data_IF_964229188493
#
_entry.id   IF_964229188493
#
_cell.length_a   1.000
_cell.length_b   1.000
_cell.length_c   1.000
_cell.angle_alpha   90.00
_cell.angle_beta   90.00
_cell.angle_gamma   90.00
#
_symmetry.space_group_name_H-M   'P 1'
#
loop_
_entity.id
_entity.type
_entity.pdbx_description
1 polymer ?
#
# COMPACT_ATOMS: atom_id res chain seq x y z
N UNK A 1 -18.53 -10.87 -6.91
CA UNK A 1 -17.69 -10.39 -6.02
C UNK A 1 -17.63 -10.83 -4.87
N UNK A 2 -16.31 -10.76 -4.41
CA UNK A 2 -15.91 -11.77 -3.23
C UNK A 2 -15.67 -10.82 -2.04
N UNK A 3 -15.84 -10.99 -0.70
CA UNK A 3 -15.59 -10.86 0.57
C UNK A 3 -14.51 -11.74 1.27
N UNK A 4 -13.90 -11.37 1.36
CA UNK A 4 -13.06 -12.17 2.66
C UNK A 4 -12.55 -11.07 3.55
N UNK A 5 -12.49 -11.94 4.77
CA UNK A 5 -11.87 -11.15 6.09
C UNK A 5 -11.00 -12.02 6.92
N UNK A 6 -9.74 -11.19 6.90
CA UNK A 6 -8.60 -12.13 7.98
C UNK A 6 -8.31 -11.51 9.11
N UNK A 7 -8.41 -12.20 10.13
CA UNK A 7 -8.18 -11.34 11.76
C UNK A 7 -6.23 -12.40 11.28
N UNK A 8 -5.71 -10.93 11.40
CA UNK A 8 -3.89 -10.90 11.32
C UNK A 8 -3.34 -10.55 12.69
N UNK A 9 -2.96 -11.69 13.45
CA UNK A 9 -2.16 -11.91 14.88
C UNK A 9 -0.80 -12.55 14.65
N UNK A 10 -0.47 -13.18 15.34
CA UNK A 10 0.71 -14.35 15.14
C UNK A 10 0.16 -15.06 14.33
N UNK A 11 -1.35 -15.15 14.07
CA UNK A 11 -1.54 -16.24 13.22
C UNK A 11 -2.64 -15.67 12.47
N UNK A 12 -3.02 -16.70 10.90
CA UNK A 12 -3.69 -15.94 9.83
C UNK A 12 -5.17 -16.64 10.31
N UNK A 13 -6.20 -15.91 10.40
CA UNK A 13 -7.45 -17.07 10.50
C UNK A 13 -8.47 -16.44 9.85
N UNK A 14 -9.12 -16.71 8.90
CA UNK A 14 -9.99 -16.18 8.03
C UNK A 14 -11.27 -16.49 8.76
N UNK A 15 -12.19 -15.53 8.54
CA UNK A 15 -13.59 -15.39 9.24
C UNK A 15 -14.74 -15.79 8.27
N UNK A 16 -15.39 -16.19 8.78
CA UNK A 16 -16.57 -16.66 8.08
C UNK A 16 -17.53 -15.43 8.17
N UNK A 17 -18.61 -15.14 6.82
CA UNK A 17 -19.27 -14.18 6.61
C UNK A 17 -20.75 -14.65 6.69
N UNK A 18 -21.74 -14.65 7.09
CA UNK A 18 -22.97 -14.29 6.50
C UNK A 18 -23.54 -13.43 6.19
N UNK A 19 -24.58 -13.05 5.51
CA UNK A 19 -25.24 -11.66 4.88
C UNK A 19 -25.50 -10.56 5.69
N UNK A 20 -25.54 -10.66 7.01
CA UNK A 20 -25.53 -9.53 7.31
C UNK A 20 -23.54 -8.72 7.94
N UNK A 21 -22.95 -9.77 8.31
CA UNK A 21 -21.80 -8.97 8.42
C UNK A 21 -21.40 -8.67 6.69
N UNK A 22 -21.55 -9.06 5.85
CA UNK A 22 -21.24 -8.82 4.24
C UNK A 22 -21.60 -7.01 4.03
N UNK A 23 -23.15 -7.46 4.34
CA UNK A 23 -23.58 -5.72 4.68
C UNK A 23 -23.03 -5.04 5.39
N UNK A 24 -22.69 -5.18 6.67
CA UNK A 24 -21.73 -4.54 7.63
C UNK A 24 -20.83 -3.87 6.90
N UNK A 25 -19.73 -4.74 6.48
CA UNK A 25 -18.33 -4.89 5.49
C UNK A 25 -18.64 -3.71 4.61
N UNK A 26 -19.66 -4.03 3.60
CA UNK A 26 -19.96 -2.61 2.49
C UNK A 26 -20.14 -1.06 2.66
N UNK A 27 -20.91 -1.01 4.62
CA UNK A 27 -21.36 0.13 4.92
C UNK A 27 -20.05 0.41 5.61
N UNK A 28 -19.11 -0.25 6.24
CA UNK A 28 -17.42 0.20 6.65
C UNK A 28 -17.19 0.61 5.52
N UNK A 29 -16.93 -0.07 4.07
CA UNK A 29 -16.10 0.44 2.95
C UNK A 29 -16.56 1.89 2.26
N UNK A 30 -18.14 2.36 2.30
CA UNK A 30 -18.31 3.62 2.05
C UNK A 30 -18.27 4.41 2.74
N UNK A 31 -18.56 4.10 4.12
CA UNK A 31 -18.05 4.89 4.86
C UNK A 31 -16.55 5.61 5.12
N UNK A 32 -15.66 4.44 5.24
CA UNK A 32 -14.00 4.51 4.96
C UNK A 32 -13.42 5.62 3.52
N UNK A 33 -14.44 4.75 2.43
CA UNK A 33 -14.00 5.53 0.88
C UNK A 33 -14.89 6.75 0.67
N UNK A 34 -16.20 6.92 1.26
CA UNK A 34 -17.01 8.10 0.67
C UNK A 34 -16.64 9.77 1.36
N UNK A 35 -16.18 9.70 2.34
CA UNK A 35 -15.84 10.29 2.74
C UNK A 35 -14.56 10.71 2.43
N UNK A 36 -14.22 12.51 1.52
CA UNK A 36 -13.58 13.17 0.64
C UNK A 36 -11.73 13.14 1.41
N UNK A 37 -11.42 11.75 1.64
CA UNK A 37 -10.05 11.95 2.62
C UNK A 37 -9.02 12.04 1.42
N UNK A 38 -9.01 12.80 0.02
CA UNK A 38 -8.15 13.52 -0.95
C UNK A 38 -6.87 13.83 -0.63
N UNK A 39 -7.04 14.47 0.61
CA UNK A 39 -5.60 15.01 1.57
C UNK A 39 -4.66 13.66 2.10
N UNK A 40 -5.46 12.63 2.46
CA UNK A 40 -4.51 11.59 2.87
C UNK A 40 -4.63 10.39 2.00
N UNK A 41 -4.97 10.60 0.60
CA UNK A 41 -4.57 9.78 -0.57
C UNK A 41 -3.33 10.14 -1.68
N UNK A 42 -2.58 8.92 -1.30
CA UNK A 42 -1.35 8.86 -1.99
C UNK A 42 -1.57 8.33 -2.90
N UNK A 43 -0.69 8.57 -4.67
CA UNK A 43 -0.54 7.28 -5.66
C UNK A 43 0.31 6.73 -5.22
N UNK A 44 0.33 5.80 -6.05
CA UNK A 44 1.24 4.45 -6.29
C UNK A 44 1.55 4.07 -7.07
N UNK A 45 2.48 3.16 -8.26
CA UNK A 45 3.20 2.13 -8.67
C UNK A 45 3.08 1.04 -8.49
N UNK A 46 2.56 -0.10 -8.94
CA UNK A 46 3.82 -1.38 -8.86
C UNK A 46 4.82 -1.67 -10.12
N UNK A 47 6.26 -0.99 -9.46
CA UNK A 47 7.14 -0.60 -10.66
C UNK A 47 7.46 -2.08 -11.49
N UNK A 48 8.05 -1.58 -12.68
CA UNK A 48 7.82 -3.11 -13.91
C UNK A 48 9.17 -4.48 -13.10
N UNK A 49 10.20 -4.04 -12.44
CA UNK A 49 11.15 -4.85 -11.93
C UNK A 49 10.48 -5.65 -10.80
N UNK A 50 9.07 -5.33 -10.03
CA UNK A 50 8.10 -6.39 -9.06
C UNK A 50 6.77 -6.75 -9.76
N UNK A 51 6.73 -6.52 -11.23
CA UNK A 51 5.69 -7.20 -12.07
C UNK A 51 5.70 -8.36 -12.14
N UNK A 52 6.08 -9.52 -11.55
CA UNK A 52 6.46 -11.01 -11.20
C UNK A 52 5.51 -11.86 -10.17
N UNK A 53 5.27 -13.24 -10.44
CA UNK A 53 4.73 -13.74 -9.78
C UNK A 53 5.06 -13.21 -7.57
N UNK A 54 5.81 -12.56 -7.73
CA UNK A 54 6.23 -12.47 -6.32
C UNK A 54 5.46 -11.44 -5.66
N UNK A 55 4.73 -10.52 -6.61
CA UNK A 55 4.13 -9.62 -6.05
C UNK A 55 2.51 -10.06 -6.01
N UNK A 56 1.91 -9.97 -4.80
CA UNK A 56 0.32 -10.62 -4.67
C UNK A 56 -0.96 -9.73 -5.71
N UNK A 57 -0.07 -8.22 -5.68
CA UNK A 57 -1.24 -7.67 -6.74
C UNK A 57 -0.66 -7.78 -8.42
N UNK A 58 0.05 -8.10 -8.81
CA UNK A 58 0.45 -8.88 -10.24
C UNK A 58 0.07 -10.48 -9.99
N UNK A 59 0.33 -11.36 -9.29
CA UNK A 59 -0.35 -12.52 -9.47
C UNK A 59 -1.98 -12.55 -9.47
N UNK A 60 -2.56 -11.64 -8.72
CA UNK A 60 -4.24 -11.44 -8.50
C UNK A 60 -4.28 -10.92 -9.81
N UNK A 61 -3.56 -10.29 -10.63
CA UNK A 61 -3.89 -9.00 -12.02
C UNK A 61 -4.14 -10.04 -12.85
N UNK A 62 -3.06 -11.07 -12.84
CA UNK A 62 -2.89 -12.04 -14.30
C UNK A 62 -3.89 -13.71 -13.92
N UNK A 63 -4.37 -13.79 -12.16
CA UNK A 63 -4.82 -14.83 -12.34
C UNK A 63 -6.30 -15.10 -13.07
N UNK A 64 -6.76 -16.26 -13.57
CA UNK A 64 -8.10 -16.07 -14.20
C UNK A 64 -8.56 -18.00 -13.54
N UNK A 65 -9.47 -18.18 -13.85
CA UNK A 65 -10.65 -16.71 -13.74
C UNK A 65 -10.65 -15.81 -12.00
N UNK A 66 -11.38 -15.17 -11.63
CA UNK A 66 -10.66 -13.75 -10.86
C UNK A 66 -11.35 -14.64 -9.26
N UNK A 67 -12.78 -15.33 -9.25
CA UNK A 67 -13.16 -15.92 -8.12
C UNK A 67 -12.38 -16.65 -7.75
N UNK A 68 -11.60 -17.91 -8.32
CA UNK A 68 -10.83 -18.45 -7.78
C UNK A 68 -9.33 -18.20 -7.33
N UNK A 69 -9.25 -17.16 -7.22
CA UNK A 69 -7.86 -16.64 -6.40
C UNK A 69 -8.05 -16.87 -5.24
N UNK A 70 -6.27 -17.18 -4.83
CA UNK A 70 -6.73 -17.23 -3.65
C UNK A 70 -5.83 -16.57 -2.36
N UNK A 71 -7.01 -15.30 -2.12
CA UNK A 71 -7.30 -14.15 -1.42
C UNK A 71 -5.94 -14.44 0.00
N UNK A 72 -5.99 -16.04 1.00
CA UNK A 72 -4.92 -15.39 1.63
C UNK A 72 -4.03 -15.53 1.45
N UNK A 73 -3.22 -15.70 0.43
CA UNK A 73 -1.80 -14.84 -0.16
C UNK A 73 -1.89 -13.35 0.25
N UNK A 74 -2.75 -12.03 0.22
CA UNK A 74 -2.66 -11.08 0.39
C UNK A 74 -2.66 -11.17 2.23
N UNK A 75 -3.47 -12.11 3.44
CA UNK A 75 -2.89 -12.17 4.59
C UNK A 75 -1.99 -12.95 4.46
N UNK A 76 -1.38 -13.61 3.92
CA UNK A 76 0.03 -14.33 4.48
C UNK A 76 1.08 -12.80 3.91
N UNK A 77 1.35 -12.41 2.90
CA UNK A 77 1.90 -11.17 2.06
C UNK A 77 1.91 -10.28 3.50
N UNK A 78 0.94 -10.02 3.84
CA UNK A 78 0.61 -8.70 5.16
C UNK A 78 1.33 -9.04 6.26
N UNK A 79 0.75 -10.66 6.82
CA UNK A 79 2.07 -10.76 8.20
C UNK A 79 2.77 -10.71 8.03
N UNK A 80 3.79 -11.40 6.74
CA UNK A 80 4.92 -11.49 6.48
C UNK A 80 6.05 -9.87 6.11
N UNK A 81 4.86 -9.15 6.32
CA UNK A 81 5.35 -7.75 5.72
C UNK A 81 5.67 -7.15 7.53
N UNK A 82 4.71 -7.76 8.22
CA UNK A 82 4.61 -7.12 9.92
C UNK A 82 5.67 -7.97 10.72
N UNK A 83 6.69 -9.08 10.24
CA UNK A 83 7.36 -9.69 10.90
C UNK A 83 8.84 -9.43 10.90
N UNK A 84 9.45 -9.20 11.76
CA UNK A 84 10.72 -8.78 11.69
C UNK A 84 11.72 -9.88 11.31
N UNK A 85 13.03 -9.53 11.41
CA UNK A 85 14.22 -10.40 10.59
C UNK A 85 14.23 -11.98 11.59
N UNK A 86 13.81 -11.69 12.94
CA UNK A 86 13.95 -12.77 13.71
C UNK A 86 12.49 -13.65 13.69
N UNK A 87 12.00 -13.78 12.87
CA UNK A 87 10.90 -14.01 12.72
C UNK A 87 9.75 -13.97 13.38
N UNK A 88 9.47 -13.16 14.35
CA UNK A 88 8.48 -12.17 15.32
C UNK A 88 7.94 -11.09 14.76
N UNK A 89 6.73 -10.84 15.15
CA UNK A 89 5.49 -10.03 14.81
C UNK A 89 6.47 -8.69 15.31
N UNK A 90 6.10 -7.54 14.47
CA UNK A 90 6.40 -6.14 15.01
C UNK A 90 5.76 -5.95 15.79
N UNK A 91 6.45 -5.76 17.19
CA UNK A 91 5.38 -5.63 18.14
C UNK A 91 4.87 -3.82 18.03
N UNK A 92 5.55 -3.07 17.75
CA UNK A 92 4.87 -1.35 16.93
C UNK A 92 3.84 -1.40 15.71
N UNK A 93 3.84 -2.78 15.37
CA UNK A 93 2.57 -2.93 14.33
C UNK A 93 1.05 -3.23 15.38
N UNK A 94 0.35 -2.15 14.88
CA UNK A 94 -0.95 -3.45 15.84
C UNK A 94 -1.04 -4.17 15.10
N UNK A 95 -1.84 -5.45 15.38
CA UNK A 95 -2.82 -6.45 14.97
C UNK A 95 -4.20 -5.88 14.72
N UNK A 96 -4.83 -6.45 13.83
CA UNK A 96 -6.03 -6.13 13.11
C UNK A 96 -6.99 -6.86 12.49
N UNK A 97 -7.43 -6.15 11.32
CA UNK A 97 -8.46 -7.09 10.70
C UNK A 97 -8.23 -6.51 9.32
N UNK A 98 -7.76 -7.50 7.97
CA UNK A 98 -7.65 -7.32 7.20
C UNK A 98 -9.09 -7.69 6.23
N UNK A 99 -10.20 -6.97 5.04
CA UNK A 99 -10.63 -6.86 4.65
C UNK A 99 -10.74 -6.87 2.99
N UNK A 100 -10.96 -7.72 2.14
CA UNK A 100 -10.51 -7.77 0.86
C UNK A 100 -12.03 -7.87 -0.03
N UNK A 101 -12.11 -6.99 -0.85
CA UNK A 101 -13.16 -6.84 -1.26
C UNK A 101 -12.73 -7.26 -2.83
N UNK A 102 -13.29 -7.87 -4.10
CA UNK A 102 -13.51 -7.88 -4.74
C UNK A 102 -14.60 -7.66 -5.81
N UNK A 103 -14.06 -6.96 -6.98
CA UNK A 103 -15.16 -6.92 -7.86
C UNK A 103 -14.79 -6.94 -8.97
N UNK A 104 -14.88 -8.07 -10.09
CA UNK A 104 -14.42 -8.31 -11.55
C UNK A 104 -12.81 -8.35 -10.96
N UNK A 105 -12.13 -7.71 -12.11
CA UNK A 105 -10.66 -6.94 -11.95
C UNK A 105 -10.09 -6.15 -10.92
N UNK A 106 -10.99 -5.85 -9.90
CA UNK A 106 -10.42 -4.72 -9.32
C UNK A 106 -10.55 -5.29 -7.90
N UNK A 107 -9.70 -4.46 -6.72
CA UNK A 107 -9.73 -5.49 -5.58
C UNK A 107 -9.59 -4.01 -4.57
N UNK A 108 -10.20 -4.01 -3.43
CA UNK A 108 -10.31 -2.96 -2.01
C UNK A 108 -9.60 -3.88 -1.35
N UNK A 109 -8.45 -3.64 -0.66
CA UNK A 109 -7.77 -4.20 0.63
C UNK A 109 -7.96 -2.80 1.92
N UNK A 110 -8.60 -3.19 2.79
CA UNK A 110 -8.81 -2.72 4.01
C UNK A 110 -8.10 -3.28 5.32
N UNK A 111 -7.06 -2.57 5.66
CA UNK A 111 -6.44 -3.08 7.22
C UNK A 111 -7.10 -2.04 8.36
N UNK A 112 -7.98 -2.53 9.28
CA UNK A 112 -8.43 -1.73 10.12
C UNK A 112 -7.36 -2.68 11.31
N UNK A 113 -6.85 -1.93 12.28
CA UNK A 113 -6.32 -1.90 13.53
C UNK A 113 -7.36 -2.09 14.72
N UNK A 114 -7.13 -2.87 15.68
CA UNK A 114 -7.83 -3.18 16.57
C UNK A 114 -8.41 -1.99 17.53
N UNK A 115 -9.94 -1.74 17.49
CA UNK A 115 -10.70 -0.58 17.73
C UNK A 115 -11.89 -0.98 18.23
N UNK A 116 -12.30 -0.14 19.25
CA UNK A 116 -13.87 -0.35 20.22
C UNK A 116 -14.71 0.35 19.36
N UNK A 117 -14.35 1.21 18.22
CA UNK A 117 -15.17 1.54 17.35
C UNK A 117 -16.16 0.40 16.24
N UNK A 118 -15.59 -0.71 16.05
CA UNK A 118 -16.24 -1.74 15.34
C UNK A 118 -16.24 -3.22 16.16
N UNK A 119 -17.10 -3.92 16.13
CA UNK A 119 -17.75 -4.42 16.74
C UNK A 119 -16.69 -5.61 16.12
N UNK A 120 -16.02 -7.02 16.40
CA UNK A 120 -15.03 -7.48 16.09
C UNK A 120 -15.53 -9.01 15.44
N UNK A 121 -17.17 -8.98 16.02
CA UNK A 121 -17.69 -10.04 15.64
C UNK A 121 -19.04 -10.28 14.23
N UNK A 122 -19.93 -8.88 14.64
CA UNK A 122 -20.76 -8.70 13.38
C UNK A 122 -19.93 -7.30 12.31
N UNK A 123 -18.69 -7.07 12.60
CA UNK A 123 -18.09 -6.05 11.82
C UNK A 123 -18.74 -4.68 11.71
N UNK A 124 -20.30 -4.20 12.79
CA UNK A 124 -21.07 -3.29 12.89
C UNK A 124 -19.91 -2.04 13.45
N UNK A 125 -20.12 -0.76 12.68
CA UNK A 125 -19.88 0.57 13.14
C UNK A 125 -20.33 0.72 14.38
N UNK A 126 -19.78 1.09 15.57
CA UNK A 126 -20.51 1.23 16.82
C UNK A 126 -20.35 2.89 16.61
N UNK A 127 -21.76 3.36 16.80
CA UNK A 127 -22.57 4.67 16.39
C UNK A 127 -21.79 5.66 17.57
N UNK A 128 -21.81 4.92 18.60
CA UNK A 128 -21.85 5.97 19.53
C UNK A 128 -20.20 6.24 20.23
N UNK A 129 -19.29 5.33 19.64
CA UNK A 129 -17.60 5.83 19.80
C UNK A 129 -17.16 6.58 18.31
N UNK A 130 -17.52 6.76 17.71
CA UNK A 130 -17.22 7.53 16.54
C UNK A 130 -15.48 7.13 15.67
N UNK A 131 -15.42 6.83 14.60
CA UNK A 131 -14.12 6.22 13.92
C UNK A 131 -12.71 7.33 13.66
N UNK A 132 -12.74 8.19 14.42
CA UNK A 132 -12.00 9.49 14.13
C UNK A 132 -10.32 9.12 15.16
N UNK A 133 -10.92 7.91 15.79
CA UNK A 133 -9.66 7.51 16.75
C UNK A 133 -8.86 6.29 15.91
N UNK A 134 -9.93 5.44 14.59
CA UNK A 134 -9.24 4.09 14.20
C UNK A 134 -8.48 4.51 13.34
N UNK A 135 -7.33 3.76 13.48
CA UNK A 135 -6.42 3.85 12.52
C UNK A 135 -6.37 2.61 11.18
N UNK A 136 -6.26 2.54 10.43
CA UNK A 136 -6.75 1.91 9.01
C UNK A 136 -6.13 2.63 8.12
N UNK A 137 -5.85 1.47 6.83
CA UNK A 137 -5.35 1.52 5.85
C UNK A 137 -5.82 1.15 4.79
N UNK A 138 -5.87 1.65 3.43
CA UNK A 138 -6.57 1.24 2.51
C UNK A 138 -5.49 1.30 1.35
N UNK A 139 -5.86 0.42 0.36
CA UNK A 139 -5.40 0.09 -0.80
C UNK A 139 -7.07 0.19 -1.61
N UNK A 140 -7.17 0.89 -3.07
CA UNK A 140 -7.50 0.63 -3.82
C UNK A 140 -6.78 0.50 -5.41
N UNK A 141 -7.36 -0.81 -5.97
CA UNK A 141 -6.64 -1.62 -7.31
C UNK A 141 -7.51 -1.38 -8.07
N UNK A 142 -7.45 -0.72 -9.13
CA UNK A 142 -8.71 -0.41 -10.42
C UNK A 142 -7.85 -1.48 -11.47
N UNK A 143 -7.10 -2.47 -11.24
CA UNK A 143 -6.85 -3.03 -12.11
C UNK A 143 -5.48 -2.29 -13.31
N UNK A 144 -5.22 -1.18 -13.10
CA UNK A 144 -4.10 -0.48 -13.18
C UNK A 144 -2.54 -0.42 -12.38
N UNK A 145 -1.24 -0.64 -12.76
CA UNK A 145 -0.34 -0.99 -12.22
C UNK A 145 -0.07 0.23 -11.99
N UNK A 146 -0.14 1.31 -12.67
CA UNK A 146 0.35 2.33 -13.13
C UNK A 146 -0.75 3.31 -12.25
N UNK A 147 -1.38 3.49 -11.41
CA UNK A 147 -2.49 3.90 -10.95
C UNK A 147 -3.30 3.28 -9.63
N UNK A 148 -2.53 3.03 -8.51
CA UNK A 148 -2.92 2.66 -7.18
C UNK A 148 -3.22 3.81 -6.23
N UNK A 149 -4.50 3.65 -5.47
CA UNK A 149 -4.34 4.55 -4.20
C UNK A 149 -4.53 4.18 -3.59
N UNK A 150 -3.47 4.81 -2.14
CA UNK A 150 -3.28 3.98 -0.48
C UNK A 150 -4.24 5.13 -0.01
N UNK A 151 -4.65 5.23 0.81
CA UNK A 151 -5.08 5.99 2.04
C UNK A 151 -4.74 5.75 3.59
N UNK A 152 -4.19 6.33 3.86
CA UNK A 152 -3.60 6.32 4.86
C UNK A 152 -3.50 7.63 6.46
N UNK A 153 -4.04 7.33 7.02
CA UNK A 153 -4.00 8.99 8.29
C UNK A 153 -2.54 8.86 8.98
N UNK A 154 -1.93 8.42 8.30
CA UNK A 154 -0.34 8.56 9.11
C UNK A 154 0.11 8.65 8.26
N UNK A 155 0.92 10.63 7.61
CA UNK A 155 1.91 10.28 6.79
C UNK A 155 3.17 9.67 7.11
N UNK A 156 3.74 9.17 7.80
CA UNK A 156 4.92 8.93 7.85
C UNK A 156 5.38 7.02 8.08
N UNK A 157 3.72 6.36 8.42
CA UNK A 157 4.31 4.83 8.60
C UNK A 157 3.27 3.89 6.92
N UNK A 158 3.07 4.89 6.17
CA UNK A 158 3.05 4.59 4.68
C UNK A 158 3.47 3.64 3.75
N UNK A 159 5.35 3.65 4.36
CA UNK A 159 6.19 3.14 3.52
C UNK A 159 6.19 1.79 3.38
N UNK A 160 5.92 1.38 4.84
CA UNK A 160 5.77 -0.35 5.12
C UNK A 160 4.58 -1.01 4.25
N UNK A 161 3.38 -0.15 4.36
CA UNK A 161 2.12 -0.58 3.74
C UNK A 161 2.27 -0.65 2.22
N UNK A 162 2.56 0.11 1.44
CA UNK A 162 2.89 0.17 0.28
C UNK A 162 4.11 -0.86 -0.30
N UNK A 163 4.97 -0.31 0.42
CA UNK A 163 6.53 -0.90 -0.07
C UNK A 163 6.69 -2.70 0.26
N UNK A 164 6.66 -2.68 1.43
CA UNK A 164 6.81 -4.33 2.11
C UNK A 164 5.62 -4.99 1.90
N UNK A 165 4.14 -4.95 2.26
CA UNK A 165 2.95 -5.78 2.09
C UNK A 165 2.65 -5.70 0.40
N UNK A 166 2.89 -4.40 -0.42
CA UNK A 166 2.21 -4.21 -1.57
C UNK A 166 3.40 -4.07 -2.52
N UNK A 167 4.46 -4.20 -2.61
CA UNK A 167 5.47 -4.27 -3.61
C UNK A 167 5.38 -2.98 -4.35
N UNK A 168 5.15 -1.57 -3.50
CA UNK A 168 4.50 -0.71 -4.61
C UNK A 168 5.72 0.45 -4.36
N UNK A 169 5.20 1.33 -5.07
CA UNK A 169 6.11 3.35 -4.96
C UNK A 169 5.35 4.19 -4.80
N UNK A 170 5.32 5.03 -4.16
CA UNK A 170 4.90 6.33 -4.85
C UNK A 170 5.12 6.90 -6.17
N UNK A 171 4.02 7.13 -6.68
CA UNK A 171 3.55 7.92 -8.06
C UNK A 171 4.78 9.03 -7.76
N UNK A 172 5.40 9.18 -8.43
CA UNK A 172 6.63 10.61 -8.17
C UNK A 172 6.39 11.34 -9.48
N UNK A 173 5.53 12.40 -9.70
CA UNK A 173 5.23 13.27 -10.91
C UNK A 173 6.49 13.63 -10.87
N UNK A 174 6.29 14.59 -12.44
CA UNK A 174 7.76 15.31 -12.52
C UNK A 174 8.56 16.26 -11.85
N UNK A 175 7.52 16.94 -10.93
CA UNK A 175 8.07 17.80 -9.52
C UNK A 175 8.81 17.39 -9.02
N UNK A 176 8.08 16.33 -7.97
CA UNK A 176 8.88 15.79 -6.86
C UNK A 176 10.54 15.67 -7.69
N UNK A 177 10.42 14.62 -8.78
CA UNK A 177 11.61 14.02 -9.57
C UNK A 177 12.30 14.87 -10.15
N UNK A 178 12.43 16.33 -10.61
CA UNK A 178 12.73 17.72 -10.65
C UNK A 178 13.24 17.77 -9.09
N UNK A 179 12.83 17.92 -7.88
CA UNK A 179 13.08 18.45 -6.78
C UNK A 179 14.28 17.36 -6.21
N UNK A 180 14.53 15.98 -6.14
CA UNK A 180 14.93 15.03 -6.26
C UNK A 180 16.13 15.35 -7.15
N UNK A 181 16.24 15.41 -7.76
CA UNK A 181 17.36 15.37 -9.24
C UNK A 181 18.00 16.56 -8.45
N UNK A 182 17.43 17.87 -8.44
CA UNK A 182 18.58 19.02 -7.84
C UNK A 182 19.05 19.18 -6.75
N UNK A 183 18.54 18.40 -5.63
CA UNK A 183 19.04 17.75 -4.83
C UNK A 183 20.62 17.14 -4.61
N UNK A 184 20.16 15.18 -5.68
CA UNK A 184 21.43 14.84 -6.05
C UNK A 184 22.22 15.62 -6.42
N UNK A 185 22.26 16.51 -7.23
CA UNK A 185 23.34 17.39 -7.77
C UNK A 185 23.94 18.10 -6.94
N UNK A 186 23.09 19.04 -5.94
CA UNK A 186 23.51 19.53 -4.83
C UNK A 186 24.50 19.21 -4.03
N UNK A 187 23.92 17.81 -3.49
CA UNK A 187 25.12 16.92 -3.16
C UNK A 187 25.60 16.13 -3.33
N UNK A 188 26.23 16.38 -4.64
CA UNK A 188 27.09 15.30 -5.53
C UNK A 188 26.83 13.82 -5.14
N UNK A 189 25.32 13.48 -5.44
CA UNK A 189 25.09 11.92 -5.14
C UNK A 189 24.64 11.63 -6.06
N UNK A 190 24.57 12.04 -7.49
CA UNK A 190 24.03 12.22 -8.86
C UNK A 190 24.79 10.65 -9.22
N UNK A 191 26.07 11.12 -9.24
CA UNK A 191 27.18 9.98 -10.01
C UNK A 191 27.53 8.95 -9.23
N UNK A 192 28.49 8.39 -9.26
CA UNK A 192 28.73 7.38 -8.61
C UNK A 192 30.09 7.45 -8.08
N UNK A 193 30.89 6.86 -7.33
CA UNK A 193 32.03 7.40 -6.65
C UNK A 193 33.28 7.26 -7.93
N UNK A 194 32.88 5.74 -8.76
CA UNK A 194 33.74 5.94 -9.73
C UNK A 194 34.07 6.99 -10.96
N UNK A 195 33.13 7.76 -11.07
CA UNK A 195 32.71 8.76 -11.88
C UNK A 195 32.98 9.99 -11.00
N UNK A 196 32.69 10.48 -9.80
CA UNK A 196 32.86 11.61 -9.20
C UNK A 196 34.87 11.86 -8.73
N UNK A 197 35.27 10.42 -8.70
CA UNK A 197 36.88 10.29 -8.72
C UNK A 197 37.55 10.36 -9.99
N UNK A 198 36.84 11.04 -11.57
CA UNK A 198 37.66 11.22 -11.93
C UNK A 198 38.18 12.71 -12.41
N UNK A 199 39.10 13.00 -12.64
CA UNK A 199 40.00 14.37 -13.59
C UNK A 199 38.94 15.30 -14.00
N UNK A 200 38.04 14.97 -14.92
CA UNK A 200 37.11 15.97 -15.16
C UNK A 200 35.43 15.36 -14.33
N UNK A 201 35.12 15.50 -14.02
CA UNK A 201 33.83 15.32 -12.70
C UNK A 201 33.58 16.75 -13.02
N UNK A 202 33.77 18.01 -12.45
CA UNK A 202 32.67 19.30 -13.08
C UNK A 202 32.28 18.96 -13.97
N UNK A 203 32.84 18.67 -15.43
CA UNK A 203 32.65 19.04 -16.73
C UNK A 203 32.06 18.00 -16.89
N UNK A 204 31.67 17.02 -16.43
CA UNK A 204 31.03 15.74 -16.61
C UNK A 204 29.44 16.24 -16.25
N UNK A 205 30.26 16.53 -14.73
CA UNK A 205 28.50 17.36 -13.89
C UNK A 205 27.79 18.54 -14.78
N UNK A 206 28.50 19.41 -15.37
CA UNK A 206 28.19 20.73 -16.01
C UNK A 206 27.46 20.16 -17.29
N UNK A 207 27.78 19.75 -18.10
CA UNK A 207 27.70 18.98 -19.13
C UNK A 207 26.01 17.64 -19.29
N UNK A 208 26.39 17.56 -18.32
CA UNK A 208 25.09 16.54 -17.49
C UNK A 208 23.82 17.81 -17.51
N UNK A 209 24.14 18.73 -16.56
CA UNK A 209 23.61 19.70 -15.55
C UNK A 209 22.59 20.62 -17.10
N UNK A 210 23.48 20.95 -18.10
CA UNK A 210 23.03 21.55 -19.18
C UNK A 210 22.03 20.58 -20.15
N UNK A 211 22.16 19.46 -19.96
CA UNK A 211 21.30 18.49 -20.68
C UNK A 211 20.10 18.22 -20.48
N UNK A 212 19.70 18.23 -18.96
CA UNK A 212 18.76 17.86 -17.90
C UNK A 212 17.89 18.97 -17.94
N UNK A 213 18.33 20.14 -17.75
CA UNK A 213 17.94 21.76 -17.33
C UNK A 213 17.61 22.35 -18.57
N UNK A 214 18.50 22.30 -20.01
CA UNK A 214 18.63 23.48 -20.56
C UNK A 214 17.75 22.86 -22.08
N UNK A 215 17.38 21.73 -22.04
CA UNK A 215 16.60 21.00 -22.77
C UNK A 215 15.34 20.85 -22.94
#
# INVERSE_FOLDING_TARGET
>A
MTIKVYSIDEVIEERTLDDEKIKNIQTLFKFLIGEQQSHLSVKCILPPEKQNNTSVLFEFKNHRPKDSFDFKKFANKLLSAETNEDGKRNNTIRTGILFIEQIGSRIKLIKLESTKAIDPETFAIRQDLGLDNSYYKICIFENNFNDITIIDKSNTAAKFWYNKFLDLKLFRDSDINTDTLIRFVKNNSLFSEKVINQINYEEIKELSLEYIFEN
#
